data_IF_301069814045
#
_entry.id   IF_301069814045
#
_cell.length_a   1.000
_cell.length_b   1.000
_cell.length_c   1.000
_cell.angle_alpha   90.00
_cell.angle_beta   90.00
_cell.angle_gamma   90.00
#
_symmetry.space_group_name_H-M   'P 1'
#
loop_
_entity.id
_entity.type
_entity.pdbx_description
1 polymer ?
#
# COMPACT_ATOMS: atom_id res chain seq x y z
N UNK A 1 -5.33 1.26 -14.72
CA UNK A 1 -4.88 1.06 -12.91
C UNK A 1 -3.65 1.63 -12.28
N UNK A 2 -3.75 2.09 -11.21
CA UNK A 2 -2.81 2.70 -10.45
C UNK A 2 -2.62 2.34 -9.11
N UNK A 3 -1.56 1.85 -8.72
CA UNK A 3 -1.11 1.34 -7.45
C UNK A 3 -0.39 2.42 -6.46
N UNK A 4 -0.76 2.97 -5.42
CA UNK A 4 -0.34 3.61 -4.55
C UNK A 4 -0.06 3.09 -2.70
N UNK A 5 1.64 2.50 -3.02
CA UNK A 5 2.13 1.62 -1.82
C UNK A 5 2.30 2.80 -0.86
N UNK A 6 1.53 2.33 0.58
CA UNK A 6 2.47 3.54 1.56
C UNK A 6 3.06 2.21 2.22
N UNK A 7 4.20 2.20 2.89
CA UNK A 7 4.95 1.37 3.40
C UNK A 7 6.24 1.28 4.54
N UNK A 8 6.37 0.72 5.28
CA UNK A 8 7.52 1.35 5.95
C UNK A 8 8.74 0.82 5.65
N UNK A 9 10.04 1.57 5.74
CA UNK A 9 11.14 1.67 5.44
C UNK A 9 11.75 0.23 5.24
N UNK A 10 11.52 -0.67 5.51
CA UNK A 10 11.84 -1.94 5.96
C UNK A 10 11.09 -3.04 4.26
N UNK A 11 10.31 -2.26 3.57
CA UNK A 11 9.77 -2.64 2.39
C UNK A 11 9.78 -1.93 1.08
N UNK A 12 9.69 -0.71 1.47
CA UNK A 12 10.26 0.67 0.71
C UNK A 12 10.95 0.30 -0.42
N UNK A 13 12.04 0.20 -0.09
CA UNK A 13 12.98 0.13 -0.97
C UNK A 13 13.24 -0.95 -2.07
N UNK A 14 12.42 -2.11 -1.88
CA UNK A 14 12.46 -3.43 -2.25
C UNK A 14 10.77 -3.00 -3.25
N UNK A 15 9.95 -3.44 -3.20
CA UNK A 15 8.78 -2.80 -3.60
C UNK A 15 8.78 -1.35 -4.52
N UNK A 16 10.07 0.03 -4.52
CA UNK A 16 10.33 0.60 -5.37
C UNK A 16 11.35 -0.09 -6.21
N UNK A 17 11.78 -1.30 -6.29
CA UNK A 17 12.81 -2.26 -7.51
C UNK A 17 11.99 -2.91 -8.00
N UNK A 18 10.64 -3.50 -6.94
CA UNK A 18 9.86 -4.76 -8.30
C UNK A 18 8.90 -3.88 -8.82
N UNK A 19 7.97 -2.64 -8.42
CA UNK A 19 7.87 -1.24 -9.45
C UNK A 19 8.56 -1.37 -10.27
N UNK A 20 9.52 -1.03 -10.32
CA UNK A 20 10.21 -0.31 -11.64
C UNK A 20 10.29 -1.78 -12.63
N UNK A 21 10.27 -2.78 -12.56
CA UNK A 21 9.99 -4.45 -12.94
C UNK A 21 8.92 -4.36 -13.76
N UNK A 22 8.02 -3.76 -13.50
CA UNK A 22 6.50 -3.40 -13.65
C UNK A 22 6.30 -2.28 -14.95
N UNK A 23 6.99 -1.17 -14.82
CA UNK A 23 6.64 0.26 -15.12
C UNK A 23 5.94 -0.22 -16.83
N UNK A 24 6.43 -0.78 -17.17
CA UNK A 24 5.68 -0.49 -19.06
C UNK A 24 4.77 -1.38 -18.74
N UNK A 25 4.00 -2.08 -18.04
CA UNK A 25 2.61 -2.71 -17.63
C UNK A 25 1.52 -1.84 -16.43
N UNK A 26 2.01 -1.32 -15.83
CA UNK A 26 1.19 -0.94 -14.43
C UNK A 26 1.92 0.50 -13.76
N UNK A 27 1.00 1.54 -13.31
CA UNK A 27 1.48 2.84 -13.15
C UNK A 27 1.38 2.71 -11.67
N UNK A 28 2.71 2.06 -10.78
CA UNK A 28 3.31 1.73 -9.48
C UNK A 28 4.29 2.61 -8.77
N UNK A 29 3.52 3.13 -7.90
CA UNK A 29 4.18 4.36 -7.17
C UNK A 29 3.88 3.43 -5.87
N UNK A 30 5.12 4.02 -5.10
CA UNK A 30 5.69 3.53 -3.87
C UNK A 30 6.06 4.87 -2.98
N UNK A 31 6.02 5.00 -1.47
CA UNK A 31 6.34 5.95 -0.60
C UNK A 31 6.28 5.74 0.73
N UNK A 32 7.31 5.88 1.13
CA UNK A 32 8.11 6.08 2.82
C UNK A 32 6.77 6.08 3.48
N UNK A 33 6.54 5.20 4.40
CA UNK A 33 5.28 5.90 5.55
C UNK A 33 6.32 7.19 6.21
N UNK A 34 7.85 6.64 6.63
CA UNK A 34 8.83 7.32 7.61
C UNK A 34 8.63 8.87 6.92
N UNK A 35 8.56 9.15 5.43
CA UNK A 35 8.93 10.11 5.13
C UNK A 35 7.39 11.39 4.70
N UNK A 36 6.69 10.34 4.45
CA UNK A 36 4.88 11.31 4.51
C UNK A 36 4.76 11.11 5.86
N UNK A 37 4.96 10.60 6.91
CA UNK A 37 4.76 11.19 8.58
C UNK A 37 5.43 12.23 8.84
N UNK A 38 6.63 12.91 8.24
CA UNK A 38 7.17 14.24 8.51
C UNK A 38 6.78 15.29 7.57
N UNK A 39 5.85 15.16 6.45
CA UNK A 39 4.96 15.85 5.31
C UNK A 39 3.63 15.54 5.16
N UNK A 40 3.53 16.44 5.88
CA UNK A 40 2.15 15.86 6.00
C UNK A 40 0.79 16.81 4.29
N UNK A 41 1.51 17.79 3.93
CA UNK A 41 1.44 17.89 2.70
C UNK A 41 0.89 17.26 1.58
N UNK A 42 2.21 16.90 1.27
CA UNK A 42 3.20 15.89 0.85
C UNK A 42 1.85 14.23 0.88
N UNK A 43 1.68 13.93 2.11
CA UNK A 43 0.70 13.22 2.43
C UNK A 43 -0.82 12.82 1.98
N UNK A 44 -1.24 14.48 1.75
CA UNK A 44 -2.57 15.11 1.22
C UNK A 44 -2.50 14.89 0.22
N UNK A 45 -1.11 15.49 -0.95
CA UNK A 45 -0.87 15.63 -1.99
C UNK A 45 -1.13 13.72 -2.70
N UNK A 46 -0.35 12.89 -1.87
CA UNK A 46 -0.70 11.75 -2.53
C UNK A 46 -1.67 10.92 -1.87
N UNK A 47 -2.89 11.32 -1.40
CA UNK A 47 -4.07 10.10 -1.32
C UNK A 47 -5.04 11.27 -1.99
N UNK A 48 -4.83 12.37 -2.53
CA UNK A 48 -5.12 13.42 -3.58
C UNK A 48 -6.00 12.90 -4.72
N UNK A 49 -4.53 12.11 -5.25
CA UNK A 49 -4.19 11.32 -6.74
C UNK A 49 -5.04 10.01 -6.48
N UNK A 50 -5.32 9.53 -5.62
CA UNK A 50 -6.36 8.31 -5.59
C UNK A 50 -8.11 8.55 -6.24
N UNK A 51 -8.09 7.52 -7.16
CA UNK A 51 -9.50 7.64 -8.26
C UNK A 51 -9.94 6.59 -7.57
N UNK A 52 -11.39 6.16 -8.41
CA UNK A 52 -12.27 4.98 -8.15
C UNK A 52 -11.39 3.69 -8.92
N UNK A 53 -10.50 3.91 -9.65
CA UNK A 53 -9.61 3.02 -10.66
C UNK A 53 -8.34 2.83 -9.87
N UNK A 54 -8.28 3.29 -8.86
CA UNK A 54 -6.38 3.61 -7.65
C UNK A 54 -7.04 1.93 -7.11
N UNK A 55 -5.40 1.66 -6.58
CA UNK A 55 -5.41 0.54 -5.26
C UNK A 55 -4.39 1.20 -4.86
N UNK A 56 -4.69 1.20 -3.70
CA UNK A 56 -4.43 1.65 -2.58
C UNK A 56 -3.38 0.29 -1.66
N UNK A 57 -1.91 -0.03 -1.53
CA UNK A 57 -1.03 -1.28 -0.72
C UNK A 57 -0.73 -0.27 0.33
N UNK A 58 -1.19 -0.40 1.42
CA UNK A 58 -0.77 -0.46 2.76
C UNK A 58 0.00 -1.44 3.24
N UNK A 59 0.94 -1.42 4.21
CA UNK A 59 1.48 -2.57 5.17
C UNK A 59 1.71 -1.75 6.40
N UNK A 60 0.89 -1.58 7.34
CA UNK A 60 0.47 -0.94 8.18
C UNK A 60 1.21 -1.59 9.82
N UNK A 61 0.97 -1.12 10.78
CA UNK A 61 1.21 -1.37 11.95
C UNK A 61 0.53 -0.13 13.30
N UNK A 62 0.79 -0.13 14.48
CA UNK A 62 -0.29 0.30 15.74
C UNK A 62 0.24 1.76 15.51
N UNK A 63 0.80 2.60 14.83
CA UNK A 63 1.42 3.56 15.03
C UNK A 63 0.42 4.77 14.70
N UNK A 64 -0.09 5.94 15.31
CA UNK A 64 -1.03 7.24 14.66
C UNK A 64 -0.80 7.53 13.55
N UNK A 65 0.44 7.42 12.93
CA UNK A 65 0.36 7.81 11.14
C UNK A 65 -0.66 7.08 10.30
N UNK A 66 -0.53 5.69 10.92
CA UNK A 66 -1.78 4.37 9.94
C UNK A 66 -3.08 5.10 9.93
N UNK A 67 -3.73 5.39 11.94
CA UNK A 67 -4.55 6.07 11.77
C UNK A 67 -5.05 6.94 10.88
N UNK A 68 -4.28 7.87 10.58
CA UNK A 68 -3.98 9.31 10.03
C UNK A 68 -4.45 9.22 8.43
N UNK A 69 -3.61 7.91 7.84
CA UNK A 69 -3.81 7.63 6.57
C UNK A 69 -5.36 6.77 6.33
N UNK A 70 -5.60 5.98 7.64
CA UNK A 70 -6.64 5.19 7.25
C UNK A 70 -8.40 6.27 7.39
N UNK A 71 -8.57 7.19 8.03
CA UNK A 71 -8.78 8.61 8.32
C UNK A 71 -9.24 8.61 7.03
N UNK A 72 -8.40 9.35 6.55
CA UNK A 72 -7.69 10.05 5.43
C UNK A 72 -8.96 9.18 3.89
N UNK A 73 -8.59 7.73 3.79
CA UNK A 73 -8.87 6.71 2.82
C UNK A 73 -10.64 6.79 3.40
N UNK A 74 -11.10 6.53 4.30
CA UNK A 74 -12.57 6.37 4.62
C UNK A 74 -13.04 7.80 4.39
N UNK A 75 -12.80 8.81 5.01
CA UNK A 75 -13.54 9.99 5.04
C UNK A 75 -13.69 10.56 3.17
N UNK A 76 -13.27 10.31 2.60
CA UNK A 76 -13.20 10.49 0.79
C UNK A 76 -14.36 9.43 0.18
N UNK A 77 -14.59 8.60 1.25
CA UNK A 77 -15.73 7.48 0.28
C UNK A 77 -14.85 6.82 -0.42
N UNK A 78 -13.12 6.35 -0.45
CA UNK A 78 -12.64 6.28 -1.43
C UNK A 78 -13.21 4.43 -2.06
N UNK A 79 -13.65 4.61 -2.96
CA UNK A 79 -14.08 3.64 -3.74
C UNK A 79 -13.59 2.63 -4.66
N UNK A 80 -12.38 2.89 -4.86
CA UNK A 80 -11.16 2.29 -5.18
C UNK A 80 -10.56 0.80 -4.49
N UNK A 81 -9.74 0.32 -4.38
CA UNK A 81 -9.16 -1.37 -3.95
C UNK A 81 -7.99 -0.81 -2.65
N UNK A 82 -8.22 -1.69 -1.79
CA UNK A 82 -7.79 -1.49 -0.62
C UNK A 82 -7.09 -2.56 -0.42
N UNK A 83 -5.82 -2.73 -0.17
CA UNK A 83 -4.94 -3.99 0.17
C UNK A 83 -4.13 -3.71 1.62
N UNK A 84 -4.75 -3.70 2.65
CA UNK A 84 -3.91 -3.67 3.29
C UNK A 84 -3.27 -4.61 3.98
N UNK A 85 -2.43 -4.59 4.31
CA UNK A 85 -1.57 -5.85 4.92
C UNK A 85 -0.89 -5.34 6.23
N UNK A 86 -0.40 -6.10 7.66
CA UNK A 86 0.29 -6.24 8.82
C UNK A 86 0.96 -7.36 8.87
N UNK A 87 1.48 -7.32 10.45
CA UNK A 87 1.85 -8.57 11.01
C UNK A 87 0.48 -8.69 11.92
N UNK A 88 -0.23 -7.93 12.35
CA UNK A 88 -1.35 -8.36 13.35
C UNK A 88 -2.36 -8.48 12.42
N UNK A 89 -2.95 -9.69 12.28
CA UNK A 89 -4.16 -9.50 11.47
C UNK A 89 -5.89 -9.09 11.18
N UNK A 90 -5.76 -8.56 12.39
CA UNK A 90 -6.95 -7.93 12.84
C UNK A 90 -6.78 -6.28 11.80
N UNK A 91 -5.53 -5.77 11.65
CA UNK A 91 -5.66 -5.16 10.78
C UNK A 91 -5.77 -4.72 9.10
N UNK A 92 -5.84 -6.33 8.47
CA UNK A 92 -6.64 -6.89 7.63
C UNK A 92 -7.81 -6.18 7.41
N UNK A 93 -8.96 -5.67 8.11
CA UNK A 93 -9.98 -5.36 8.02
C UNK A 93 -10.74 -4.24 6.70
N UNK A 94 -9.27 -3.63 6.77
CA UNK A 94 -9.23 -2.62 5.91
C UNK A 94 -9.48 -2.42 5.16
N UNK A 95 -8.70 -3.80 4.02
CA UNK A 95 -8.84 -4.26 3.16
C UNK A 95 -10.39 -4.10 2.57
N UNK A 96 -10.08 -3.80 1.12
CA UNK A 96 -11.46 -3.95 0.66
C UNK A 96 -11.87 -5.21 -0.37
N UNK A 97 -10.64 -6.05 -0.94
CA UNK A 97 -10.65 -6.96 -1.19
C UNK A 97 -10.77 -8.14 -0.70
N UNK A 98 -11.17 -9.42 -1.22
CA UNK A 98 -11.72 -10.21 -1.09
C UNK A 98 -10.29 -10.79 0.04
N UNK A 99 -10.84 -12.02 0.99
CA UNK A 99 -9.45 -12.08 2.44
C UNK A 99 -8.27 -13.50 1.66
N UNK A 100 -9.25 -13.69 0.13
CA UNK A 100 -7.74 -14.27 -0.20
C UNK A 100 -6.63 -14.13 -0.81
N UNK A 101 -6.95 -12.95 -1.34
CA UNK A 101 -6.18 -11.76 -2.17
C UNK A 101 -5.39 -11.07 -1.09
N UNK A 102 -6.23 -10.88 -0.24
CA UNK A 102 -4.95 -10.29 1.25
C UNK A 102 -4.04 -11.35 1.53
N UNK A 103 -4.21 -12.56 1.70
CA UNK A 103 -3.38 -13.57 2.66
C UNK A 103 -2.84 -13.66 1.23
N UNK A 104 -2.87 -14.12 -0.13
CA UNK A 104 -1.62 -14.37 -0.89
C UNK A 104 -0.86 -13.15 -0.92
N UNK A 105 -1.76 -11.82 -0.87
CA UNK A 105 -0.52 -11.01 -1.11
C UNK A 105 0.59 -10.95 0.12
N UNK A 106 -0.04 -10.99 1.37
CA UNK A 106 0.56 -11.33 2.43
C UNK A 106 1.94 -12.54 2.41
N UNK A 107 1.79 -13.65 1.62
CA UNK A 107 2.31 -14.74 1.25
C UNK A 107 4.01 -14.08 0.83
N UNK A 108 3.69 -13.30 -0.17
CA UNK A 108 4.69 -13.12 -0.78
C UNK A 108 5.21 -11.92 -0.04
N UNK A 109 4.98 -11.34 0.50
CA UNK A 109 5.70 -10.06 1.54
C UNK A 109 6.55 -11.24 2.51
N UNK A 110 5.76 -11.96 3.26
CA UNK A 110 6.59 -12.79 4.26
C UNK A 110 8.00 -13.52 3.65
N UNK A 111 7.78 -13.80 2.53
CA UNK A 111 8.82 -14.77 1.68
C UNK A 111 9.70 -14.03 1.37
N UNK A 112 9.56 -12.90 1.09
CA UNK A 112 10.15 -11.50 0.76
C UNK A 112 10.99 -11.75 -0.50
N UNK A 113 11.73 -10.76 -1.02
CA UNK A 113 12.61 -10.91 -1.85
C UNK A 113 11.58 -10.23 -3.39
N UNK A 114 13.19 -9.99 -4.18
CA UNK A 114 12.41 -9.06 -5.19
C UNK A 114 11.26 -9.29 -6.69
N UNK A 115 11.35 -10.92 -6.71
CA UNK A 115 10.91 -11.48 -7.70
C UNK A 115 9.25 -11.73 -6.57
N UNK A 116 9.47 -12.16 -5.95
CA UNK A 116 7.91 -12.07 -4.92
C UNK A 116 6.94 -10.79 -4.68
N UNK A 117 8.42 -9.86 -4.40
CA UNK A 117 7.11 -8.41 -4.49
C UNK A 117 6.97 -7.95 -5.97
N UNK A 118 7.86 -8.11 -6.50
CA UNK A 118 7.54 -8.33 -8.00
C UNK A 118 5.73 -9.03 -8.97
N UNK A 119 5.96 -10.26 -8.32
CA UNK A 119 4.82 -11.58 -8.35
C UNK A 119 3.57 -10.70 -7.48
N UNK A 120 3.70 -10.23 -5.93
CA UNK A 120 2.49 -9.64 -5.54
C UNK A 120 1.97 -8.47 -6.00
N UNK A 121 2.81 -7.49 -6.77
CA UNK A 121 2.13 -6.53 -7.50
C UNK A 121 1.47 -6.67 -9.00
N UNK A 122 1.65 -7.59 -9.63
CA UNK A 122 1.65 -8.18 -10.73
C UNK A 122 -0.16 -8.56 -10.86
#
# INVERSE_FOLDING_TARGET
>A
MKIIGIVWQSYYNLLRKASKNLKDLMQIQVYSARALEKDQLRLETVLSELTSDSLVFLYKSSEQFWEKVERLIKLDEFKGKVVCLSHDPAYWTLSTVRPEIVSRAYAYLVVNGEENMTNMLK
#
